data_IF_301359060758
#
_entry.id   IF_301359060758
#
_cell.length_a   1.000
_cell.length_b   1.000
_cell.length_c   1.000
_cell.angle_alpha   90.00
_cell.angle_beta   90.00
_cell.angle_gamma   90.00
#
_symmetry.space_group_name_H-M   'P 1'
#
loop_
_entity.id
_entity.type
_entity.pdbx_description
1 polymer ?
#
# COMPACT_ATOMS: atom_id res chain seq x y z
N UNK A 1 -60.49 22.82 32.84
CA UNK A 1 -60.77 23.33 31.72
C UNK A 1 -61.02 22.67 30.75
N UNK A 2 -62.08 21.87 30.53
CA UNK A 2 -62.35 20.86 29.18
C UNK A 2 -61.98 21.12 27.81
N UNK A 3 -62.03 20.05 26.84
CA UNK A 3 -62.85 19.99 25.94
C UNK A 3 -62.25 18.89 24.92
N UNK A 4 -62.09 17.80 24.40
CA UNK A 4 -63.13 17.22 24.02
C UNK A 4 -62.98 17.32 22.29
N UNK A 5 -62.85 16.31 21.17
CA UNK A 5 -63.64 15.08 21.15
C UNK A 5 -63.90 14.79 20.05
N UNK A 6 -64.28 13.12 19.94
CA UNK A 6 -64.98 12.76 18.47
C UNK A 6 -64.52 13.13 17.20
N UNK A 7 -64.15 11.82 16.97
CA UNK A 7 -64.76 10.67 15.57
C UNK A 7 -65.52 11.01 14.97
N UNK A 8 -65.77 10.22 13.74
CA UNK A 8 -66.49 10.18 12.46
C UNK A 8 -66.04 10.70 11.14
N UNK A 9 -65.83 10.03 9.69
CA UNK A 9 -66.28 9.09 9.46
C UNK A 9 -66.31 9.09 7.70
N UNK A 10 -66.03 7.67 7.44
CA UNK A 10 -66.65 7.31 5.64
C UNK A 10 -66.00 8.06 4.83
N UNK A 11 -66.16 7.47 3.48
CA UNK A 11 -66.06 6.51 2.78
C UNK A 11 -65.99 6.87 1.24
N UNK A 12 -65.43 5.78 0.57
CA UNK A 12 -65.73 5.46 -0.91
C UNK A 12 -65.41 6.36 -1.82
N UNK A 13 -64.42 6.31 -2.72
CA UNK A 13 -65.59 5.89 -4.26
C UNK A 13 -63.68 5.49 -5.30
N UNK A 14 -64.02 4.42 -5.60
CA UNK A 14 -63.20 3.42 -7.01
C UNK A 14 -63.25 3.86 -8.21
N UNK A 15 -62.00 3.50 -9.18
CA UNK A 15 -62.19 3.80 -10.38
C UNK A 15 -60.85 4.44 -11.00
N UNK A 16 -59.59 4.34 -12.03
CA UNK A 16 -59.72 2.58 -12.63
C UNK A 16 -58.80 2.66 -13.46
N UNK A 17 -58.53 1.80 -14.09
CA UNK A 17 -57.11 1.67 -14.78
C UNK A 17 -56.14 1.83 -15.70
N UNK A 18 -55.59 0.80 -15.83
CA UNK A 18 -54.23 0.55 -16.60
C UNK A 18 -53.08 1.52 -17.13
N UNK A 19 -52.47 0.36 -17.19
CA UNK A 19 -51.23 0.40 -18.62
C UNK A 19 -49.61 1.36 -18.36
N UNK A 20 -48.57 0.14 -18.29
CA UNK A 20 -47.45 0.03 -18.99
C UNK A 20 -46.04 1.07 -18.46
N UNK A 21 -45.51 -0.02 -18.10
CA UNK A 21 -43.94 -0.18 -17.51
C UNK A 21 -42.92 0.38 -18.46
N UNK A 22 -41.90 1.39 -17.90
CA UNK A 22 -40.40 1.48 -18.42
C UNK A 22 -39.98 2.89 -18.24
N UNK A 23 -39.48 2.61 -16.80
CA UNK A 23 -38.58 3.82 -16.36
C UNK A 23 -37.24 3.38 -15.78
N UNK A 24 -36.04 3.91 -16.21
CA UNK A 24 -34.58 3.35 -16.47
C UNK A 24 -34.15 4.50 -15.40
N UNK A 25 -33.76 3.99 -14.51
CA UNK A 25 -32.49 5.26 -13.72
C UNK A 25 -32.45 5.12 -11.98
N UNK A 26 -30.92 5.11 -11.73
CA UNK A 26 -30.33 5.46 -10.37
C UNK A 26 -30.69 5.31 -8.90
N UNK A 27 -29.67 5.14 -8.36
CA UNK A 27 -29.15 5.50 -7.21
C UNK A 27 -29.82 3.91 -5.97
N UNK A 28 -28.63 3.42 -4.93
CA UNK A 28 -27.92 3.69 -3.91
C UNK A 28 -28.47 3.75 -2.82
N UNK A 29 -27.40 3.97 -1.75
CA UNK A 29 -28.22 3.76 -0.31
C UNK A 29 -29.04 3.06 0.24
N UNK A 30 -28.30 1.92 0.90
CA UNK A 30 -28.05 1.83 2.26
C UNK A 30 -29.60 1.30 3.09
N UNK A 31 -29.17 0.21 3.84
CA UNK A 31 -29.90 -0.13 5.46
C UNK A 31 -31.35 0.16 6.14
N UNK A 32 -32.15 -0.73 6.26
CA UNK A 32 -32.20 -0.89 7.60
C UNK A 32 -32.89 -2.17 7.90
N UNK A 33 -32.13 -2.85 9.03
CA UNK A 33 -32.43 -3.74 10.07
C UNK A 33 -34.24 -3.68 10.27
N UNK A 34 -34.70 -4.43 10.42
CA UNK A 34 -35.53 -5.21 11.49
C UNK A 34 -36.56 -6.36 11.31
N UNK A 35 -35.86 -7.12 12.64
CA UNK A 35 -36.77 -8.63 13.15
C UNK A 35 -37.80 -9.36 12.44
N UNK A 36 -37.50 -10.37 12.44
CA UNK A 36 -38.05 -11.74 13.23
C UNK A 36 -39.52 -12.02 13.01
N UNK A 37 -39.85 -13.34 13.02
CA UNK A 37 -40.46 -13.90 13.60
C UNK A 37 -41.86 -15.00 12.03
N UNK A 38 -41.93 -15.89 11.87
CA UNK A 38 -41.67 -17.38 13.02
C UNK A 38 -42.30 -18.68 11.97
N UNK A 39 -41.64 -19.79 12.29
CA UNK A 39 -41.73 -21.12 11.80
C UNK A 39 -43.18 -21.30 11.48
N UNK A 40 -43.43 -22.11 10.44
CA UNK A 40 -44.18 -23.30 10.62
C UNK A 40 -43.67 -24.05 9.28
N UNK A 41 -43.52 -25.81 9.52
CA UNK A 41 -42.61 -26.49 9.22
C UNK A 41 -44.81 -26.95 8.72
N UNK A 42 -44.39 -27.57 7.04
CA UNK A 42 -45.42 -28.15 6.72
C UNK A 42 -44.57 -29.15 5.40
N UNK A 43 -44.25 -30.07 5.59
CA UNK A 43 -44.06 -31.34 4.02
C UNK A 43 -45.06 -31.10 3.11
N UNK A 44 -45.74 -31.53 1.37
CA UNK A 44 -45.73 -32.49 1.06
C UNK A 44 -44.67 -32.55 0.43
N UNK A 45 -44.54 -33.81 -0.27
CA UNK A 45 -45.07 -35.07 -0.76
C UNK A 45 -45.16 -34.70 -2.89
N UNK A 46 -44.27 -35.56 -3.51
CA UNK A 46 -43.94 -35.31 -4.73
C UNK A 46 -45.00 -35.96 -5.66
N UNK A 47 -44.97 -35.43 -6.49
CA UNK A 47 -44.01 -35.73 -8.06
C UNK A 47 -43.75 -35.31 -9.32
N UNK A 48 -42.16 -35.72 -9.93
CA UNK A 48 -41.60 -35.49 -10.96
C UNK A 48 -42.69 -35.12 -11.83
N UNK A 49 -43.03 -34.49 -12.91
CA UNK A 49 -42.39 -34.09 -14.03
C UNK A 49 -41.51 -33.34 -14.71
N UNK A 50 -40.17 -34.29 -15.41
CA UNK A 50 -39.28 -33.11 -16.06
C UNK A 50 -39.82 -32.07 -17.35
N UNK A 51 -39.47 -31.17 -17.47
CA UNK A 51 -38.92 -30.82 -19.19
C UNK A 51 -37.71 -30.05 -18.69
N UNK A 52 -36.88 -30.17 -19.31
CA UNK A 52 -35.53 -28.98 -19.87
C UNK A 52 -35.66 -27.74 -19.95
N UNK A 53 -35.10 -26.99 -19.32
CA UNK A 53 -35.28 -25.40 -19.74
C UNK A 53 -33.50 -25.41 -20.59
N UNK A 54 -34.20 -25.21 -21.96
CA UNK A 54 -33.23 -24.82 -23.00
C UNK A 54 -32.47 -23.99 -22.58
N UNK A 55 -31.34 -23.39 -22.12
CA UNK A 55 -30.35 -22.60 -21.94
C UNK A 55 -30.36 -21.63 -23.18
N UNK A 56 -30.39 -20.64 -23.38
CA UNK A 56 -29.93 -19.92 -24.16
C UNK A 56 -29.06 -20.39 -24.23
N UNK A 57 -27.92 -20.39 -25.17
CA UNK A 57 -26.26 -20.05 -25.28
C UNK A 57 -26.43 -18.89 -25.97
N UNK A 58 -25.88 -17.73 -25.16
CA UNK A 58 -25.68 -16.14 -25.70
C UNK A 58 -23.87 -16.48 -26.64
N UNK A 59 -23.88 -16.48 -27.54
CA UNK A 59 -22.91 -16.68 -28.42
C UNK A 59 -22.14 -15.03 -28.37
N UNK A 60 -20.77 -15.48 -28.04
CA UNK A 60 -20.14 -13.80 -28.28
C UNK A 60 -20.17 -13.16 -29.74
N UNK A 61 -21.09 -11.80 -29.78
CA UNK A 61 -21.12 -11.40 -31.28
C UNK A 61 -18.88 -10.82 -31.59
N UNK A 62 -18.91 -11.48 -32.30
CA UNK A 62 -17.71 -11.14 -32.96
C UNK A 62 -18.11 -9.45 -33.36
N UNK A 63 -16.55 -8.47 -32.82
CA UNK A 63 -16.39 -7.20 -33.28
C UNK A 63 -16.06 -6.70 -34.86
N UNK A 64 -16.04 -8.22 -35.01
CA UNK A 64 -16.02 -7.31 -36.32
C UNK A 64 -17.73 -7.50 -37.21
N UNK A 65 -18.51 -8.06 -36.77
CA UNK A 65 -19.99 -8.26 -37.90
C UNK A 65 -20.85 -6.84 -36.93
N UNK A 66 -20.14 -6.09 -36.08
CA UNK A 66 -21.04 -4.88 -35.59
C UNK A 66 -20.54 -3.42 -36.39
N UNK A 67 -18.90 -3.78 -37.17
CA UNK A 67 -18.41 -2.69 -38.04
C UNK A 67 -19.40 -2.93 -39.28
N UNK A 68 -20.05 -3.68 -39.07
CA UNK A 68 -20.62 -3.99 -40.95
C UNK A 68 -22.45 -3.40 -40.67
N UNK A 69 -23.24 -2.73 -39.58
CA UNK A 69 -24.00 -2.57 -39.04
C UNK A 69 -24.40 -1.24 -39.93
N UNK A 70 -25.31 -1.29 -40.78
CA UNK A 70 -25.34 0.31 -41.78
C UNK A 70 -26.69 0.51 -40.45
N UNK A 71 -25.93 2.21 -39.42
CA UNK A 71 -26.50 2.78 -38.64
C UNK A 71 -26.94 4.32 -39.32
N UNK A 72 -28.09 4.56 -38.61
CA UNK A 72 -28.48 6.05 -39.63
C UNK A 72 -27.32 6.96 -39.42
N UNK A 73 -27.44 7.99 -40.08
CA UNK A 73 -26.04 9.19 -40.05
C UNK A 73 -26.02 9.39 -38.89
N UNK A 74 -26.53 9.86 -37.66
CA UNK A 74 -26.19 10.60 -36.15
C UNK A 74 -25.45 9.39 -35.18
N UNK A 75 -26.03 8.05 -35.66
CA UNK A 75 -25.12 7.32 -34.94
C UNK A 75 -24.03 6.89 -35.10
N UNK A 76 -23.71 6.22 -36.66
CA UNK A 76 -22.12 6.46 -36.80
C UNK A 76 -21.61 7.37 -36.63
N UNK A 77 -21.71 8.78 -36.44
CA UNK A 77 -20.71 9.71 -36.53
C UNK A 77 -20.44 9.68 -34.92
N UNK A 78 -20.97 9.17 -33.82
CA UNK A 78 -20.97 9.39 -32.54
C UNK A 78 -20.32 7.60 -32.20
N UNK A 79 -20.49 6.61 -32.68
CA UNK A 79 -19.69 5.37 -33.33
C UNK A 79 -18.35 5.78 -33.08
N UNK A 80 -18.28 6.48 -34.18
CA UNK A 80 -17.10 6.24 -35.05
C UNK A 80 -15.99 7.47 -33.84
N UNK A 81 -16.08 8.37 -33.50
CA UNK A 81 -16.16 9.54 -32.49
C UNK A 81 -15.53 8.41 -31.40
N UNK A 82 -16.04 7.46 -31.10
CA UNK A 82 -15.55 6.99 -29.46
C UNK A 82 -14.76 6.04 -29.92
N UNK A 83 -14.79 5.25 -31.20
CA UNK A 83 -13.45 4.64 -31.56
C UNK A 83 -12.65 5.13 -32.02
N UNK A 84 -12.51 6.38 -32.07
CA UNK A 84 -11.22 7.09 -33.01
C UNK A 84 -10.57 7.95 -31.25
N UNK A 85 -11.01 8.06 -30.04
CA UNK A 85 -11.09 8.76 -28.63
C UNK A 85 -10.14 6.93 -27.88
N UNK A 86 -10.92 6.40 -28.30
CA UNK A 86 -10.15 4.95 -27.81
C UNK A 86 -9.03 4.49 -28.58
N UNK A 87 -8.79 4.51 -29.72
CA UNK A 87 -7.72 4.36 -30.25
C UNK A 87 -6.60 5.50 -30.62
N UNK A 88 -7.30 6.47 -30.14
CA UNK A 88 -6.14 7.71 -30.07
C UNK A 88 -5.25 7.97 -28.39
N UNK A 89 -6.49 7.63 -27.43
CA UNK A 89 -5.95 7.05 -26.38
C UNK A 89 -5.03 6.01 -25.93
N UNK A 90 -5.04 5.06 -27.11
CA UNK A 90 -4.26 3.93 -27.22
C UNK A 90 -2.56 4.18 -27.22
N UNK A 91 -2.44 4.90 -27.86
CA UNK A 91 -0.85 5.11 -28.81
C UNK A 91 -0.33 5.86 -27.73
N UNK A 92 -0.68 7.14 -27.05
CA UNK A 92 -0.35 7.97 -26.11
C UNK A 92 -0.60 7.23 -24.88
N UNK A 93 -0.94 6.40 -24.65
CA UNK A 93 -0.91 5.13 -23.52
C UNK A 93 0.53 4.37 -23.05
N UNK A 94 0.82 3.58 -24.65
CA UNK A 94 2.03 2.91 -24.86
C UNK A 94 3.04 3.44 -24.45
N UNK A 95 3.08 4.75 -25.60
CA UNK A 95 4.63 5.53 -25.20
C UNK A 95 4.80 6.34 -24.33
N UNK A 96 3.66 6.85 -22.81
CA UNK A 96 4.02 7.04 -22.14
C UNK A 96 3.99 5.90 -20.87
N UNK A 97 3.57 4.66 -21.13
CA UNK A 97 4.11 3.79 -20.06
C UNK A 97 6.04 3.23 -20.61
N UNK A 98 5.98 3.30 -21.85
CA UNK A 98 7.57 3.37 -22.42
C UNK A 98 8.72 4.42 -21.74
N UNK A 99 8.11 5.61 -21.94
CA UNK A 99 8.82 6.72 -20.79
C UNK A 99 8.65 6.53 -19.44
N UNK A 100 8.05 5.90 -19.18
CA UNK A 100 7.70 5.67 -16.94
C UNK A 100 8.76 4.40 -17.27
N UNK A 101 8.46 3.39 -18.20
CA UNK A 101 9.60 2.18 -17.68
C UNK A 101 11.16 2.86 -17.89
N UNK A 102 11.72 3.91 -18.57
CA UNK A 102 12.73 4.50 -19.65
C UNK A 102 12.99 5.30 -17.74
N UNK A 103 12.33 6.19 -16.93
CA UNK A 103 12.21 6.96 -15.91
C UNK A 103 12.39 6.12 -14.91
N UNK A 104 11.83 5.08 -14.71
CA UNK A 104 12.59 4.14 -13.76
C UNK A 104 13.74 3.14 -14.19
N UNK A 105 14.40 3.28 -14.87
CA UNK A 105 15.38 2.42 -15.51
C UNK A 105 16.62 3.55 -14.78
N UNK A 106 16.53 4.65 -15.39
CA UNK A 106 16.97 5.96 -14.66
C UNK A 106 16.97 5.58 -12.90
N UNK A 107 16.33 6.06 -12.28
CA UNK A 107 15.90 5.92 -11.26
C UNK A 107 17.34 4.85 -10.61
N UNK A 108 16.96 3.71 -11.13
CA UNK A 108 17.38 2.49 -10.63
C UNK A 108 18.71 2.35 -10.80
N UNK A 109 19.68 3.16 -12.33
CA UNK A 109 20.99 3.29 -12.59
C UNK A 109 21.32 4.42 -11.23
N UNK A 110 20.42 5.32 -11.35
CA UNK A 110 21.52 6.30 -9.97
C UNK A 110 21.80 5.93 -9.08
N UNK A 111 20.26 4.92 -8.45
CA UNK A 111 20.48 4.44 -6.75
C UNK A 111 21.47 3.50 -6.82
N UNK A 112 22.22 3.01 -8.50
CA UNK A 112 23.25 1.93 -8.19
C UNK A 112 24.36 2.72 -8.21
N UNK A 113 24.40 3.59 -9.17
CA UNK A 113 25.55 4.46 -8.69
C UNK A 113 25.88 4.86 -7.54
N UNK A 114 24.73 5.50 -6.64
CA UNK A 114 24.80 6.05 -5.54
C UNK A 114 25.80 4.75 -4.46
N UNK A 115 24.93 3.96 -4.60
CA UNK A 115 25.28 2.33 -3.99
C UNK A 115 26.95 2.00 -4.04
N UNK A 116 27.23 2.51 -5.53
CA UNK A 116 28.50 2.12 -6.46
C UNK A 116 29.90 3.70 -4.99
N UNK A 117 29.07 4.54 -4.95
CA UNK A 117 30.20 5.60 -4.52
C UNK A 117 30.23 5.39 -2.40
N UNK A 118 29.13 5.35 -2.34
CA UNK A 118 28.79 4.57 -0.83
C UNK A 118 29.66 3.01 -0.72
N UNK A 119 29.63 2.32 -1.38
CA UNK A 119 30.74 1.46 -1.27
C UNK A 119 32.13 1.86 -1.59
N UNK A 120 32.50 2.85 -2.44
CA UNK A 120 33.68 3.33 -2.51
C UNK A 120 34.60 3.97 -1.11
N UNK A 121 33.67 5.27 -1.21
CA UNK A 121 34.01 6.28 -0.10
C UNK A 121 33.36 6.03 1.29
N UNK A 122 33.06 4.79 1.67
CA UNK A 122 31.60 4.64 2.73
C UNK A 122 30.37 4.76 3.47
N UNK A 123 29.88 4.70 4.17
CA UNK A 123 28.45 4.58 4.53
C UNK A 123 28.31 5.30 6.15
N UNK A 124 27.38 6.26 6.41
CA UNK A 124 27.14 7.23 7.45
C UNK A 124 26.63 6.03 8.48
N UNK A 125 27.83 5.62 9.52
CA UNK A 125 27.77 5.03 10.29
C UNK A 125 27.17 5.48 11.62
N UNK A 126 25.58 4.85 11.61
CA UNK A 126 24.72 4.89 12.62
C UNK A 126 24.69 4.17 13.61
N UNK A 127 25.02 4.27 14.58
CA UNK A 127 25.64 3.19 15.81
C UNK A 127 24.18 3.34 16.92
N UNK A 128 23.56 1.95 16.09
CA UNK A 128 22.02 2.30 16.82
C UNK A 128 22.01 1.25 18.55
N UNK A 129 21.06 2.43 19.62
CA UNK A 129 20.82 2.09 21.09
C UNK A 129 21.99 2.45 21.76
N UNK A 130 22.98 3.67 21.66
CA UNK A 130 23.98 3.76 22.84
C UNK A 130 24.38 5.20 22.64
N UNK A 131 24.03 6.05 21.58
CA UNK A 131 24.51 7.41 21.57
C UNK A 131 23.49 8.60 21.18
N UNK A 132 22.30 8.29 20.94
CA UNK A 132 21.20 8.76 20.49
C UNK A 132 21.48 9.66 19.44
N UNK A 133 22.19 9.54 18.78
CA UNK A 133 22.44 10.02 16.94
C UNK A 133 21.54 10.20 16.44
N UNK A 134 20.84 9.17 15.96
CA UNK A 134 20.17 8.56 15.30
C UNK A 134 18.33 9.10 14.85
N UNK A 135 18.39 9.75 16.24
CA UNK A 135 16.89 10.54 16.49
C UNK A 135 17.02 12.13 16.56
N UNK A 136 16.31 12.73 15.77
CA UNK A 136 16.16 14.26 16.22
C UNK A 136 15.41 13.99 17.48
N UNK A 137 16.82 15.20 18.34
CA UNK A 137 16.63 15.25 19.85
C UNK A 137 15.18 16.25 20.01
N UNK A 138 14.51 16.64 19.03
CA UNK A 138 13.07 17.58 19.76
C UNK A 138 12.44 16.09 19.09
N UNK A 139 12.42 16.21 18.02
CA UNK A 139 11.10 15.28 17.44
C UNK A 139 10.79 13.90 17.97
N UNK A 140 12.18 13.19 18.34
CA UNK A 140 12.58 11.41 18.04
C UNK A 140 12.66 10.97 17.45
N UNK A 141 12.02 11.71 15.98
CA UNK A 141 11.86 10.49 14.92
C UNK A 141 13.37 10.53 14.06
N UNK A 142 13.26 9.45 12.90
CA UNK A 142 14.58 9.31 12.24
C UNK A 142 15.08 10.30 11.46
N UNK A 143 16.03 10.36 11.59
CA UNK A 143 17.43 11.85 11.64
C UNK A 143 16.80 11.21 10.08
N UNK A 144 16.65 12.36 9.02
CA UNK A 144 17.19 12.48 7.52
C UNK A 144 18.05 12.67 6.83
N UNK A 145 19.31 11.85 6.16
CA UNK A 145 20.58 12.06 5.96
C UNK A 145 19.87 12.92 4.53
N UNK A 146 19.34 13.57 4.27
CA UNK A 146 19.41 14.17 3.21
C UNK A 146 19.90 16.03 3.91
N UNK A 147 19.19 15.79 5.09
CA UNK A 147 19.26 17.45 5.67
C UNK A 147 20.44 17.82 6.10
N UNK A 148 20.74 18.76 6.01
CA UNK A 148 22.57 19.78 6.04
C UNK A 148 23.28 18.78 5.42
N UNK A 149 23.28 18.44 4.23
CA UNK A 149 24.08 18.05 3.04
C UNK A 149 24.83 16.24 4.08
N UNK A 150 23.79 15.95 4.61
CA UNK A 150 24.53 14.44 5.35
C UNK A 150 25.08 13.65 4.73
N UNK A 151 25.07 13.10 3.20
CA UNK A 151 25.54 12.12 2.04
C UNK A 151 26.78 13.23 1.67
N UNK A 152 26.99 14.19 2.02
CA UNK A 152 28.48 14.97 1.64
C UNK A 152 29.24 15.06 2.67
N UNK A 153 28.62 14.71 3.72
CA UNK A 153 29.70 14.88 5.02
C UNK A 153 30.22 13.24 4.86
N UNK A 154 29.82 12.21 3.73
CA UNK A 154 30.55 11.21 3.97
C UNK A 154 31.76 11.51 2.19
N UNK A 155 31.16 12.10 1.32
CA UNK A 155 32.26 12.77 0.27
C UNK A 155 31.39 13.50 -1.16
N UNK A 156 31.84 13.99 -1.37
CA UNK A 156 31.13 15.01 -2.87
C UNK A 156 30.62 14.22 -3.84
N UNK A 157 31.17 13.02 -4.20
CA UNK A 157 30.49 11.98 -5.22
C UNK A 157 29.06 11.33 -4.33
N UNK A 158 29.47 10.59 -3.51
CA UNK A 158 28.21 10.71 -2.65
C UNK A 158 26.96 11.66 -2.79
N UNK A 159 27.36 12.74 -2.33
CA UNK A 159 26.42 13.61 -2.62
C UNK A 159 25.93 14.05 -3.51
N UNK A 160 26.74 14.10 -4.67
CA UNK A 160 25.94 14.42 -6.01
C UNK A 160 25.72 12.74 -6.71
N UNK A 161 25.63 11.83 -6.09
CA UNK A 161 25.01 10.68 -6.81
C UNK A 161 23.80 10.47 -5.99
N UNK A 162 23.59 11.28 -4.63
CA UNK A 162 22.15 11.83 -4.14
C UNK A 162 21.12 11.98 -4.74
N UNK A 163 21.99 13.19 -4.91
CA UNK A 163 20.95 14.33 -5.74
C UNK A 163 20.46 13.67 -7.12
N UNK A 164 21.45 12.52 -7.86
CA UNK A 164 20.97 12.02 -9.36
C UNK A 164 19.66 11.09 -8.97
N UNK A 165 19.94 11.02 -7.42
CA UNK A 165 18.94 10.13 -7.31
C UNK A 165 17.09 10.63 -7.19
N UNK A 166 17.52 11.89 -6.26
CA UNK A 166 16.28 13.01 -6.20
C UNK A 166 15.77 13.05 -7.13
N UNK A 167 16.39 13.75 -8.52
CA UNK A 167 16.31 14.46 -9.38
C UNK A 167 15.32 12.65 -10.36
N UNK A 168 15.75 11.79 -10.03
CA UNK A 168 14.94 11.06 -10.81
C UNK A 168 13.43 10.88 -10.23
N UNK A 169 13.46 10.83 -8.87
CA UNK A 169 12.77 10.83 -7.79
C UNK A 169 11.10 12.10 -8.35
N UNK A 170 12.12 13.31 -8.24
CA UNK A 170 11.27 13.97 -8.67
C UNK A 170 10.40 13.99 -10.11
N UNK A 171 11.35 13.74 -11.35
CA UNK A 171 10.61 13.21 -12.43
C UNK A 171 9.72 12.44 -12.56
N UNK A 172 9.77 11.29 -11.60
CA UNK A 172 8.62 10.28 -11.04
C UNK A 172 7.68 10.87 -10.90
N UNK A 173 7.45 11.24 -9.97
CA UNK A 173 6.48 12.07 -8.90
C UNK A 173 5.58 12.72 -9.61
N UNK A 174 6.23 13.28 -11.11
CA UNK A 174 5.01 14.29 -11.77
C UNK A 174 4.54 13.40 -12.69
N UNK A 175 4.74 12.01 -12.75
CA UNK A 175 4.04 11.01 -13.85
C UNK A 175 3.80 10.03 -13.22
N UNK A 176 3.04 10.13 -11.84
CA UNK A 176 2.33 9.14 -10.88
C UNK A 176 1.46 8.69 -11.72
N UNK A 177 1.17 6.91 -12.47
CA UNK A 177 0.13 6.70 -12.63
C UNK A 177 -1.13 5.75 -11.54
N UNK A 178 -0.66 6.42 -10.20
CA UNK A 178 -2.09 5.59 -9.38
C UNK A 178 -2.02 7.21 -8.40
N UNK A 179 -3.54 7.83 -8.79
CA UNK A 179 -3.78 8.98 -8.45
C UNK A 179 -4.46 8.97 -6.65
N UNK A 180 -5.00 7.41 -6.75
CA UNK A 180 -5.59 6.93 -5.53
C UNK A 180 -4.68 5.90 -4.93
N UNK A 181 -3.61 5.82 -4.33
CA UNK A 181 -2.82 4.66 -4.06
C UNK A 181 -3.73 3.92 -2.90
N UNK A 182 -4.34 4.59 -2.14
CA UNK A 182 -5.15 4.31 -0.52
C UNK A 182 -6.02 3.31 -1.15
N UNK A 183 -6.78 3.23 -2.17
CA UNK A 183 -7.98 2.90 -2.21
C UNK A 183 -8.49 1.45 -1.75
N UNK A 184 -9.44 0.93 -1.50
CA UNK A 184 -9.69 -0.01 -0.57
C UNK A 184 -8.61 -0.12 0.66
N UNK A 185 -8.14 0.29 1.04
CA UNK A 185 -7.27 0.57 2.27
C UNK A 185 -7.94 0.22 3.42
N UNK A 186 -7.90 -1.02 4.34
CA UNK A 186 -8.45 -1.02 5.84
C UNK A 186 -10.05 -1.77 5.22
N UNK A 187 -9.76 -1.87 4.10
CA UNK A 187 -11.53 -2.82 3.66
C UNK A 187 -11.33 -4.07 3.42
N UNK A 188 -12.42 -4.64 3.31
CA UNK A 188 -12.57 -6.11 3.12
C UNK A 188 -11.86 -6.54 1.83
N UNK A 189 -12.01 -5.17 0.68
CA UNK A 189 -11.61 -5.26 -0.14
C UNK A 189 -10.51 -4.96 -0.22
N UNK A 190 -9.26 -5.15 0.67
CA UNK A 190 -8.11 -4.75 0.91
C UNK A 190 -7.26 -5.21 -0.49
N UNK A 191 -7.19 -6.20 -0.41
CA UNK A 191 -6.86 -7.44 -1.71
C UNK A 191 -6.38 -6.55 -2.69
N UNK A 192 -7.56 -5.81 -3.20
CA UNK A 192 -7.14 -4.77 -4.18
C UNK A 192 -6.74 -3.54 -4.53
N UNK A 193 -6.23 -3.19 -2.90
CA UNK A 193 -5.54 -1.86 -3.01
C UNK A 193 -4.33 -2.13 -3.55
N UNK A 194 -3.69 -0.98 -4.55
CA UNK A 194 -2.83 -0.98 -4.99
C UNK A 194 -1.27 -0.93 -4.34
N UNK A 195 -1.30 -0.73 -3.02
CA UNK A 195 -0.55 -0.91 -1.93
C UNK A 195 -0.49 -2.05 -1.11
N UNK A 196 -1.36 -2.81 -1.37
CA UNK A 196 -1.59 -4.27 -1.09
C UNK A 196 -0.06 -5.74 -1.21
N UNK A 197 0.58 -5.86 -0.23
CA UNK A 197 1.53 -6.99 -0.87
C UNK A 197 3.09 -6.69 -0.41
N UNK A 198 3.75 -7.23 -0.60
CA UNK A 198 5.43 -7.07 -0.13
C UNK A 198 6.23 -5.95 -1.05
N UNK A 199 6.82 -5.40 -0.29
CA UNK A 199 8.04 -4.49 -0.91
C UNK A 199 9.35 -4.29 -0.42
N UNK A 200 10.50 -4.35 -1.45
CA UNK A 200 11.76 -4.45 -0.91
C UNK A 200 12.30 -2.82 -0.77
N UNK A 201 13.30 -2.71 0.17
CA UNK A 201 13.81 -1.24 -0.18
C UNK A 201 14.91 -1.40 -1.10
N UNK A 202 14.76 -0.02 -1.89
CA UNK A 202 15.90 0.06 -2.62
C UNK A 202 16.49 1.18 -2.21
N UNK A 203 16.03 2.46 -1.78
CA UNK A 203 17.17 3.27 -1.44
C UNK A 203 16.00 3.97 -0.48
N UNK A 204 16.67 4.65 0.51
CA UNK A 204 16.14 5.71 1.31
C UNK A 204 17.17 6.55 2.18
N UNK A 205 16.61 7.70 2.37
CA UNK A 205 17.41 8.70 3.52
C UNK A 205 16.86 8.26 4.74
N UNK A 206 15.64 7.65 5.34
CA UNK A 206 16.06 7.21 6.77
C UNK A 206 17.31 6.58 7.45
N UNK A 207 17.81 7.45 8.19
CA UNK A 207 19.26 7.03 9.29
C UNK A 207 18.12 5.21 9.44
N UNK A 208 17.58 4.95 10.15
CA UNK A 208 17.17 4.03 10.78
C UNK A 208 17.17 2.97 10.02
N UNK A 209 16.69 2.89 8.55
CA UNK A 209 16.59 1.96 7.78
C UNK A 209 18.08 1.39 6.65
N UNK A 210 19.40 2.00 7.25
CA UNK A 210 20.45 2.11 7.02
C UNK A 210 21.20 0.82 7.35
N UNK A 211 21.56 -0.37 6.92
CA UNK A 211 22.97 -1.11 7.52
C UNK A 211 23.72 -0.99 7.25
N UNK A 212 25.27 -1.04 8.07
CA UNK A 212 26.49 -1.63 7.71
C UNK A 212 26.99 -2.72 7.83
N UNK A 213 27.60 -3.69 7.14
CA UNK A 213 28.18 -4.56 7.61
C UNK A 213 29.37 -4.63 8.55
N UNK A 214 30.05 -3.25 8.58
CA UNK A 214 30.56 -2.61 9.80
C UNK A 214 29.99 -2.17 11.21
N UNK A 215 28.52 -2.79 11.25
CA UNK A 215 28.16 -2.01 12.30
C UNK A 215 28.29 -3.52 13.86
N UNK A 216 28.23 -3.09 14.83
CA UNK A 216 27.58 -4.21 15.65
C UNK A 216 26.43 -5.31 15.32
N UNK A 217 26.03 -5.08 14.49
CA UNK A 217 24.90 -6.17 14.25
C UNK A 217 24.74 -5.71 12.88
N UNK A 218 25.81 -5.72 12.17
CA UNK A 218 25.98 -6.70 10.95
C UNK A 218 25.39 -5.69 9.97
N UNK A 219 24.99 -6.32 8.16
CA UNK A 219 24.83 -6.00 7.52
C UNK A 219 23.25 -6.43 7.28
N UNK A 220 22.33 -5.99 6.74
CA UNK A 220 20.77 -6.38 6.67
C UNK A 220 20.14 -5.95 5.79
N UNK A 221 18.72 -6.12 5.25
CA UNK A 221 17.81 -6.25 4.31
C UNK A 221 16.42 -5.70 5.09
N UNK A 222 16.52 -4.46 4.73
CA UNK A 222 14.77 -3.66 4.71
C UNK A 222 13.97 -4.37 3.88
N UNK A 223 12.71 -4.50 4.34
CA UNK A 223 11.49 -4.54 3.35
C UNK A 223 10.10 -4.69 4.23
N UNK A 224 9.14 -4.56 3.39
CA UNK A 224 7.83 -4.12 4.22
C UNK A 224 6.89 -5.29 3.42
N UNK A 225 5.55 -5.68 4.67
CA UNK A 225 4.26 -6.34 4.29
C UNK A 225 2.83 -5.39 4.16
N UNK A 226 2.46 -4.98 3.49
CA UNK A 226 1.32 -4.10 3.73
C UNK A 226 0.01 -5.37 3.20
N UNK A 227 -0.69 -5.66 4.36
CA UNK A 227 -1.66 -6.24 4.44
C UNK A 227 -2.79 -5.07 4.65
N UNK A 228 -3.49 -4.72 3.58
CA UNK A 228 -4.17 -3.66 3.21
C UNK A 228 -5.82 -3.98 3.83
N UNK A 229 -6.15 -5.42 4.18
CA UNK A 229 -7.71 -5.93 4.21
C UNK A 229 -7.43 -5.69 5.94
N UNK A 230 -6.17 -6.39 6.68
CA UNK A 230 -6.09 -5.68 8.11
C UNK A 230 -5.57 -4.32 8.32
N UNK A 231 -5.53 -3.06 7.79
CA UNK A 231 -4.91 -2.51 7.56
C UNK A 231 -3.90 -2.21 8.36
N UNK A 232 -2.39 -3.33 8.33
CA UNK A 232 -1.49 -3.35 8.77
C UNK A 232 0.06 -3.27 7.83
N UNK A 233 0.67 -2.60 8.33
CA UNK A 233 2.14 -2.79 7.66
C UNK A 233 2.87 -3.43 8.29
N UNK A 234 3.67 -4.17 8.04
CA UNK A 234 4.80 -4.74 8.61
C UNK A 234 6.16 -4.44 7.96
N UNK A 235 7.05 -3.47 8.72
CA UNK A 235 8.37 -3.41 8.50
C UNK A 235 9.33 -4.87 8.52
N UNK A 236 10.26 -5.29 7.81
CA UNK A 236 10.86 -6.53 8.30
C UNK A 236 12.25 -6.15 7.85
N UNK A 237 13.47 -6.43 9.08
CA UNK A 237 14.61 -6.55 9.06
C UNK A 237 15.38 -7.35 8.83
N UNK A 238 15.65 -8.40 7.92
CA UNK A 238 16.71 -9.44 8.04
C UNK A 238 18.32 -9.05 7.91
N UNK A 239 18.66 -9.47 9.29
CA UNK A 239 20.07 -10.07 9.32
C UNK A 239 20.73 -10.64 8.53
N UNK A 240 21.98 -10.44 7.79
CA UNK A 240 22.42 -11.29 7.39
C UNK A 240 23.47 -12.19 8.60
N UNK A 241 23.51 -13.50 7.58
CA UNK A 241 25.29 -13.96 8.76
C UNK A 241 26.08 -13.59 9.05
N UNK A 242 26.83 -14.18 10.06
CA UNK A 242 28.30 -13.30 10.17
C UNK A 242 29.21 -13.94 9.02
N UNK A 243 30.02 -12.89 9.43
CA UNK A 243 31.53 -13.39 8.54
C UNK A 243 31.92 -14.79 8.18
N UNK A 244 31.76 -15.33 9.23
CA UNK A 244 32.06 -16.55 9.83
C UNK A 244 30.96 -17.57 9.14
N UNK A 245 30.02 -17.38 8.48
CA UNK A 245 28.80 -18.04 7.89
C UNK A 245 27.44 -18.22 9.04
N UNK A 246 28.07 -18.19 10.31
CA UNK A 246 27.06 -18.52 11.46
C UNK A 246 26.05 -17.56 11.09
N UNK A 247 24.87 -17.85 11.86
CA UNK A 247 23.38 -17.10 11.97
C UNK A 247 23.90 -16.19 13.11
N UNK A 248 23.06 -14.64 13.06
CA UNK A 248 23.40 -14.17 14.01
C UNK A 248 22.32 -14.44 14.95
N UNK A 249 22.63 -13.66 16.46
CA UNK A 249 21.80 -14.09 17.74
C UNK A 249 20.08 -13.83 17.53
N UNK A 250 20.35 -12.50 16.74
CA UNK A 250 18.66 -12.22 15.59
C UNK A 250 19.00 -11.92 14.56
N UNK A 251 17.91 -12.85 14.23
CA UNK A 251 18.23 -13.38 12.40
C UNK A 251 17.14 -12.66 11.73
N UNK A 252 16.19 -11.65 12.29
CA UNK A 252 15.04 -10.72 11.69
C UNK A 252 13.96 -10.14 12.97
N UNK A 253 13.91 -9.01 12.46
CA UNK A 253 13.07 -8.12 12.97
C UNK A 253 11.82 -7.63 12.80
N UNK A 254 10.69 -8.20 13.27
CA UNK A 254 9.24 -7.71 12.20
C UNK A 254 8.79 -6.41 13.31
N UNK A 255 8.73 -5.11 12.88
CA UNK A 255 7.72 -4.27 13.25
C UNK A 255 6.34 -4.26 12.68
N UNK A 256 5.46 -4.51 13.52
CA UNK A 256 4.37 -4.92 13.39
C UNK A 256 3.40 -2.98 13.51
N UNK A 257 2.86 -2.63 12.26
CA UNK A 257 2.11 -1.45 12.87
C UNK A 257 0.81 -1.23 12.05
N UNK A 258 -0.43 -0.98 12.65
CA UNK A 258 -1.50 -0.16 12.63
C UNK A 258 -1.10 0.66 11.54
N UNK A 259 -2.00 0.54 10.33
CA UNK A 259 -2.52 1.98 9.74
C UNK A 259 -3.43 2.11 9.21
N UNK A 260 -3.58 3.09 9.32
CA UNK A 260 -5.18 4.10 8.12
C UNK A 260 -4.95 5.06 7.45
N UNK A 261 -5.58 4.54 6.17
CA UNK A 261 -5.50 6.01 5.27
C UNK A 261 -6.48 7.05 5.80
N UNK A 262 -5.99 8.47 5.60
CA UNK A 262 -6.46 9.23 5.76
C UNK A 262 -6.09 10.40 4.72
N UNK A 263 -5.72 10.07 3.25
CA UNK A 263 -6.41 10.51 1.60
C UNK A 263 -6.22 9.93 1.45
N UNK A 264 -6.28 9.95 -0.20
CA UNK A 264 -6.10 9.14 -1.21
C UNK A 264 -4.54 8.84 -1.50
N UNK A 265 -3.74 9.61 -1.30
CA UNK A 265 -2.30 9.62 -0.73
C UNK A 265 -1.69 8.95 0.66
N UNK A 266 -2.02 9.38 1.26
CA UNK A 266 -1.67 9.98 3.15
C UNK A 266 -2.18 8.42 3.72
N UNK A 267 -0.99 8.06 4.51
CA UNK A 267 -1.28 6.34 5.34
C UNK A 267 -0.75 7.35 6.47
N UNK A 268 -1.57 6.92 7.53
CA UNK A 268 -0.68 7.31 9.14
C UNK A 268 -0.61 5.62 10.26
N UNK A 269 -0.25 6.05 10.42
CA UNK A 269 -0.12 4.17 11.54
C UNK A 269 0.83 4.38 12.88
N UNK A 270 0.31 3.96 13.78
CA UNK A 270 1.09 3.43 15.32
C UNK A 270 1.37 2.05 14.83
N UNK A 271 2.29 2.29 15.85
CA UNK A 271 2.81 1.10 16.06
C UNK A 271 2.67 -0.06 17.60
N UNK A 272 2.47 -1.25 16.60
CA UNK A 272 1.43 -2.40 17.60
C UNK A 272 2.37 -2.77 18.63
N UNK A 273 3.30 -3.77 17.78
CA UNK A 273 4.06 -4.84 18.84
C UNK A 273 5.57 -5.09 17.96
N UNK A 274 6.44 -5.75 18.37
CA UNK A 274 7.81 -6.16 17.71
C UNK A 274 7.73 -7.63 17.85
N UNK A 275 7.92 -8.52 16.61
CA UNK A 275 8.72 -9.73 16.92
C UNK A 275 10.17 -10.09 16.46
N UNK A 276 10.93 -10.49 17.06
CA UNK A 276 12.36 -10.82 16.91
C UNK A 276 12.32 -12.29 16.82
N UNK A 277 12.89 -12.57 15.71
CA UNK A 277 13.63 -13.95 15.68
C UNK A 277 14.37 -14.22 16.11
N UNK A 278 14.82 -14.99 16.86
CA UNK A 278 15.88 -15.60 17.47
C UNK A 278 16.50 -16.40 17.07
N UNK A 279 18.31 -16.81 16.51
CA UNK A 279 18.66 -18.66 16.10
C UNK A 279 19.63 -18.85 17.48
N UNK A 280 19.69 -18.00 18.59
CA UNK A 280 20.24 -18.55 19.80
C UNK A 280 19.93 -17.93 20.83
N UNK A 281 19.78 -18.86 22.13
CA UNK A 281 19.20 -18.53 22.98
C UNK A 281 20.33 -19.00 24.38
N UNK A 282 21.07 -18.04 25.03
CA UNK A 282 21.84 -18.05 25.82
C UNK A 282 23.27 -18.97 25.63
N UNK A 283 23.64 -18.59 24.54
CA UNK A 283 24.86 -18.98 23.92
C UNK A 283 24.80 -20.24 23.15
N UNK A 284 23.82 -21.25 23.56
CA UNK A 284 23.19 -22.33 22.83
C UNK A 284 22.56 -22.34 21.41
N UNK A 285 23.25 -22.57 20.27
CA UNK A 285 22.11 -22.63 19.18
C UNK A 285 20.90 -23.81 19.37
N UNK A 286 19.77 -23.08 18.58
CA UNK A 286 18.48 -24.02 18.36
C UNK A 286 18.67 -24.86 17.08
N UNK A 287 19.30 -25.76 17.20
CA UNK A 287 19.34 -26.86 16.15
C UNK A 287 18.08 -26.89 15.08
N UNK A 288 18.51 -25.66 14.21
CA UNK A 288 16.92 -25.37 13.04
C UNK A 288 15.93 -24.87 13.31
N UNK A 289 15.94 -24.95 15.20
CA UNK A 289 14.92 -24.47 15.44
C UNK A 289 14.53 -22.56 16.33
N UNK A 290 14.16 -21.61 15.79
CA UNK A 290 14.08 -20.50 15.46
C UNK A 290 12.59 -20.01 16.92
N UNK A 291 13.33 -19.31 17.75
CA UNK A 291 11.99 -18.72 19.10
C UNK A 291 12.04 -17.11 18.30
N UNK A 292 10.67 -16.86 18.23
CA UNK A 292 10.19 -16.07 17.98
C UNK A 292 9.54 -15.34 19.37
N UNK A 293 10.22 -13.72 19.88
CA UNK A 293 9.80 -13.27 21.08
C UNK A 293 8.56 -12.26 20.52
N UNK A 294 7.52 -12.42 20.72
CA UNK A 294 6.22 -11.17 20.65
C UNK A 294 6.80 -9.72 21.97
N UNK A 295 7.71 -9.10 21.53
CA UNK A 295 7.68 -7.93 22.34
C UNK A 295 6.49 -7.24 21.98
N UNK A 296 5.23 -6.86 23.02
CA UNK A 296 4.56 -6.37 23.39
C UNK A 296 5.21 -4.51 23.44
N UNK A 297 5.25 -3.65 22.97
CA UNK A 297 5.74 -2.66 22.69
C UNK A 297 5.37 -1.72 24.01
N UNK A 298 5.93 -1.49 24.90
CA UNK A 298 5.35 -0.44 25.76
C UNK A 298 4.77 0.82 25.18
N UNK A 299 3.39 0.75 23.81
CA UNK A 299 3.14 1.30 23.81
C UNK A 299 2.77 2.79 25.16
N UNK A 300 1.32 2.86 25.62
CA UNK A 300 1.10 4.09 26.40
C UNK A 300 1.44 3.50 27.63
N UNK A 301 2.14 2.41 28.28
CA UNK A 301 2.75 2.53 29.40
C UNK A 301 3.83 2.75 29.62
N UNK A 302 5.63 2.83 29.11
CA UNK A 302 6.99 3.74 29.25
C UNK A 302 6.20 5.24 28.80
N UNK A 303 5.48 5.53 28.20
CA UNK A 303 5.07 7.30 27.56
C UNK A 303 4.43 7.62 28.87
N UNK A 304 3.38 6.88 29.18
CA UNK A 304 2.11 7.27 30.17
C UNK A 304 3.57 7.31 31.63
N UNK A 305 4.35 6.66 31.88
CA UNK A 305 4.95 6.25 33.00
C UNK A 305 6.15 7.79 33.09
N UNK A 306 6.51 7.97 31.82
CA UNK A 306 7.54 9.08 31.42
C UNK A 306 6.81 10.25 31.34
N UNK A 307 5.60 10.66 30.73
CA UNK A 307 4.79 11.92 30.46
C UNK A 307 4.27 12.21 32.12
N UNK A 308 3.68 11.26 33.11
CA UNK A 308 3.42 11.64 34.31
C UNK A 308 4.56 12.03 35.15
N UNK A 309 5.47 11.63 34.58
CA UNK A 309 6.72 12.82 35.44
C UNK A 309 7.44 13.75 34.69
N UNK A 310 6.89 14.18 32.99
CA UNK A 310 7.20 15.14 32.18
C UNK A 310 5.95 16.08 31.34
N UNK A 311 5.60 16.70 31.54
CA UNK A 311 4.33 17.66 30.74
C UNK A 311 5.08 17.14 28.92
N UNK A 312 5.25 16.39 28.51
CA UNK A 312 5.48 16.28 27.00
C UNK A 312 4.23 16.28 25.97
N UNK A 313 4.49 17.36 25.35
CA UNK A 313 3.37 16.89 23.94
C UNK A 313 3.55 15.49 23.38
N UNK A 314 1.68 15.59 23.25
CA UNK A 314 2.00 13.66 22.67
C UNK A 314 2.72 14.05 21.09
N UNK A 315 3.82 12.70 21.12
CA UNK A 315 4.49 12.81 19.81
C UNK A 315 3.86 12.87 18.72
N UNK A 316 4.19 13.27 17.45
CA UNK A 316 3.43 14.01 16.51
C UNK A 316 2.98 12.21 15.76
N UNK A 317 2.10 12.57 15.49
CA UNK A 317 1.51 11.07 14.61
C UNK A 317 1.93 10.20 13.44
N UNK A 318 2.63 10.02 13.55
CA UNK A 318 3.78 9.04 12.54
C UNK A 318 2.70 8.90 11.06
N UNK A 319 3.37 9.21 9.59
CA UNK A 319 2.41 8.86 8.60
C UNK A 319 3.42 9.26 7.36
N UNK A 320 3.41 8.44 6.07
CA UNK A 320 3.76 8.93 4.70
C UNK A 320 2.82 9.26 4.06
N UNK A 321 3.17 9.95 2.86
CA UNK A 321 2.93 10.46 1.65
C UNK A 321 3.02 9.60 0.83
N UNK A 322 2.22 8.52 -0.01
CA UNK A 322 2.70 7.95 -1.39
C UNK A 322 2.23 9.15 -2.77
N UNK A 323 4.00 9.18 -3.10
CA UNK A 323 4.21 10.33 -4.37
C UNK A 323 4.16 9.50 -5.42
N UNK A 324 4.51 8.29 -5.57
CA UNK A 324 4.72 7.71 -6.99
C UNK A 324 3.96 6.06 -6.32
N UNK A 325 3.26 5.44 -7.49
CA UNK A 325 2.78 3.78 -7.30
C UNK A 325 2.37 3.53 -8.67
N UNK A 326 2.99 2.36 -8.88
CA UNK A 326 2.52 1.40 -9.65
C UNK A 326 2.75 0.29 -9.27
N UNK A 327 2.49 -0.73 -10.27
CA UNK A 327 2.79 -2.28 -10.18
C UNK A 327 4.07 -3.11 -9.73
N UNK A 328 5.06 -1.92 -10.03
CA UNK A 328 6.44 -2.43 -9.74
C UNK A 328 6.94 -1.61 -8.49
N UNK A 329 6.75 -0.47 -8.71
CA UNK A 329 7.72 0.51 -7.72
C UNK A 329 6.75 1.38 -7.29
N UNK A 330 6.92 1.80 -5.98
CA UNK A 330 6.51 2.83 -4.87
C UNK A 330 7.32 4.00 -4.21
N UNK A 331 7.18 4.62 -4.17
CA UNK A 331 8.09 6.07 -3.66
C UNK A 331 7.05 6.64 -2.70
N UNK A 332 7.44 6.91 -1.13
CA UNK A 332 7.13 7.73 -0.81
C UNK A 332 7.79 8.23 0.63
N UNK A 333 6.88 9.58 1.21
CA UNK A 333 7.55 10.44 1.71
C UNK A 333 7.03 10.23 3.04
N UNK A 334 8.17 10.19 4.62
CA UNK A 334 7.44 10.35 6.29
C UNK A 334 6.96 11.86 5.75
N UNK A 335 6.44 12.23 7.33
CA UNK A 335 6.40 13.54 7.87
C UNK A 335 7.58 14.71 8.13
N UNK A 336 8.66 13.79 7.91
CA UNK A 336 9.93 14.25 7.87
C UNK A 336 10.82 14.19 6.89
N UNK A 337 9.95 14.15 5.86
CA UNK A 337 10.53 14.37 4.37
C UNK A 337 11.38 12.95 4.19
N UNK A 338 11.93 12.27 5.15
CA UNK A 338 12.37 11.06 4.92
C UNK A 338 11.66 10.35 3.29
N UNK A 339 12.74 10.36 2.42
CA UNK A 339 12.17 9.51 0.97
C UNK A 339 12.36 7.97 1.09
N UNK A 340 11.59 7.05 0.67
CA UNK A 340 11.58 5.96 0.33
C UNK A 340 11.42 5.15 -1.00
N UNK A 341 12.21 4.34 -1.41
CA UNK A 341 12.30 4.29 -2.63
C UNK A 341 12.00 2.39 -2.37
N UNK A 342 10.88 1.47 -3.38
CA UNK A 342 10.77 0.12 -2.93
C UNK A 342 10.30 -0.21 -3.98
N UNK A 343 10.27 -1.46 -4.25
CA UNK A 343 10.26 -2.33 -5.44
C UNK A 343 9.62 -3.74 -4.91
N UNK A 344 8.67 -4.35 -6.27
CA UNK A 344 7.79 -5.57 -5.74
C UNK A 344 9.31 -6.62 -5.98
N UNK A 345 9.60 -7.36 -4.85
CA UNK A 345 10.21 -8.38 -4.97
C UNK A 345 10.77 -9.13 -6.04
N UNK A 346 10.11 -9.59 -6.89
CA UNK A 346 10.21 -10.27 -8.16
C UNK A 346 10.80 -9.04 -9.25
N UNK A 347 10.22 -8.20 -9.59
CA UNK A 347 10.43 -6.96 -10.14
C UNK A 347 11.87 -6.13 -9.92
N UNK A 348 12.33 -6.10 -8.45
CA UNK A 348 13.81 -5.99 -8.27
C UNK A 348 14.70 -7.12 -8.45
N UNK A 349 14.92 -8.65 -8.19
CA UNK A 349 15.11 -9.57 -8.68
C UNK A 349 15.35 -9.47 -10.35
N UNK A 350 14.58 -9.65 -11.16
CA UNK A 350 14.87 -9.41 -12.30
C UNK A 350 15.75 -8.37 -13.17
N UNK A 351 15.36 -6.78 -12.65
CA UNK A 351 16.74 -6.42 -12.54
C UNK A 351 17.66 -6.24 -12.28
N UNK A 352 17.72 -6.72 -11.65
CA UNK A 352 19.06 -7.11 -10.43
C UNK A 352 19.86 -8.27 -11.37
N UNK A 353 19.19 -8.81 -12.07
CA UNK A 353 20.04 -9.92 -12.68
C UNK A 353 19.99 -9.21 -14.36
N UNK A 354 19.39 -8.52 -14.76
CA UNK A 354 19.87 -7.80 -15.82
C UNK A 354 20.88 -6.90 -15.77
N UNK A 355 21.49 -6.16 -14.69
CA UNK A 355 22.55 -5.32 -14.63
C UNK A 355 23.82 -6.57 -14.56
N UNK A 356 24.01 -7.61 -13.97
CA UNK A 356 24.59 -8.39 -14.18
C UNK A 356 25.63 -9.11 -15.09
N UNK A 357 24.44 -8.87 -16.52
CA UNK A 357 24.72 -9.73 -17.91
C UNK A 357 25.05 -8.51 -18.43
#
# INVERSE_FOLDING_TARGET
VSFSGHMISHGFSTAGLILCTIIEIHCFNAKFDLYTSAFIKTKPIFPTIGRPVRCCSVTPVSWQKLKNLNFTPPFRKRFNSFLILNSLGGRNKAENLQEIEGLKVQLLGAIHKFKDMQARDGKISIDFGVSGGELNAKTRAPRNLAEGRGFYAISDDVGRAADEVYKAIDVLESVNPTPNPTEYFGTSEGDRCPLNGPWKLLFTTAADASFSPNSTRGDAQASNVVDAVRGRITNIIEFSPGKDGKPRTVDQLKVVLKATAESSTKVSFRFKYVKVRLSRVFGIFLSGKHLTLTIPVPGPFLTRILCLLRRVEAPPKAFFDVVYLDSHLRIHRTGEGNVFVQGRPDWVEQNQRKQLV
#
